data_IF_270339349441
#
_entry.id   IF_270339349441
#
_cell.length_a   1.000
_cell.length_b   1.000
_cell.length_c   1.000
_cell.angle_alpha   90.00
_cell.angle_beta   90.00
_cell.angle_gamma   90.00
#
_symmetry.space_group_name_H-M   'P 1'
#
loop_
_entity.id
_entity.type
_entity.pdbx_description
1 polymer ?
#
# COMPACT_ATOMS: atom_id res chain seq x y z
N UNK A 1 76.05 -44.18 -13.39
CA UNK A 1 76.56 -43.41 -11.66
C UNK A 1 75.69 -43.80 -10.57
N UNK A 2 75.69 -45.10 -10.03
CA UNK A 2 75.73 -45.43 -8.80
C UNK A 2 74.24 -45.38 -7.90
N UNK A 3 73.89 -46.46 -7.78
CA UNK A 3 72.33 -46.38 -6.22
C UNK A 3 71.99 -47.39 -6.37
N UNK A 4 72.75 -48.85 -6.06
CA UNK A 4 71.93 -50.23 -5.28
C UNK A 4 71.41 -49.70 -4.05
N UNK A 5 69.94 -50.16 -4.38
CA UNK A 5 69.25 -51.49 -3.57
C UNK A 5 69.95 -51.43 -2.18
N UNK A 6 69.53 -52.52 -0.92
CA UNK A 6 67.79 -53.16 -0.98
C UNK A 6 66.68 -53.24 0.75
N UNK A 7 65.80 -53.83 0.17
CA UNK A 7 65.17 -54.81 1.30
C UNK A 7 64.57 -54.23 2.35
N UNK A 8 63.56 -54.40 2.57
CA UNK A 8 62.62 -55.60 3.51
C UNK A 8 61.26 -55.01 3.18
N UNK A 9 60.32 -56.12 3.13
CA UNK A 9 60.10 -57.22 3.50
C UNK A 9 59.09 -57.23 4.98
N UNK A 10 57.53 -57.64 5.44
CA UNK A 10 56.90 -58.36 5.98
C UNK A 10 55.51 -57.61 5.75
N UNK A 11 54.45 -58.21 5.47
CA UNK A 11 54.05 -59.43 6.13
C UNK A 11 52.81 -58.70 6.82
N UNK A 12 51.48 -59.48 6.12
CA UNK A 12 50.06 -59.82 7.20
C UNK A 12 49.42 -59.13 7.79
N UNK A 13 48.60 -58.99 8.37
CA UNK A 13 47.08 -59.75 7.89
C UNK A 13 45.65 -58.96 7.88
N UNK A 14 44.72 -59.21 7.47
CA UNK A 14 43.59 -60.57 7.33
C UNK A 14 42.55 -59.49 7.98
N UNK A 15 41.55 -60.28 7.83
CA UNK A 15 40.25 -60.15 8.28
C UNK A 15 38.88 -59.09 8.60
N UNK A 16 38.21 -58.88 7.84
CA UNK A 16 36.36 -59.14 8.06
C UNK A 16 35.74 -58.17 7.09
N UNK A 17 35.08 -58.51 6.59
CA UNK A 17 34.04 -57.62 5.58
C UNK A 17 32.63 -57.92 6.36
N UNK A 18 32.93 -57.06 7.84
CA UNK A 18 32.03 -57.09 8.64
C UNK A 18 31.69 -55.46 9.33
N UNK A 19 31.97 -54.79 8.57
CA UNK A 19 31.94 -52.96 9.40
C UNK A 19 31.14 -52.03 8.22
N UNK A 20 30.42 -52.22 6.99
CA UNK A 20 29.89 -51.30 6.10
C UNK A 20 28.75 -51.38 5.83
N UNK A 21 27.73 -52.18 6.44
CA UNK A 21 26.63 -52.37 6.42
C UNK A 21 25.53 -51.74 7.68
N UNK A 22 26.52 -51.41 8.86
CA UNK A 22 25.95 -51.01 10.03
C UNK A 22 26.07 -49.16 10.11
N UNK A 23 26.90 -49.30 9.41
CA UNK A 23 27.57 -47.43 9.45
C UNK A 23 26.49 -46.62 8.68
N UNK A 24 25.58 -47.38 7.58
CA UNK A 24 24.24 -46.72 7.14
C UNK A 24 23.03 -46.69 7.85
N UNK A 25 22.55 -47.36 8.99
CA UNK A 25 21.44 -47.71 9.69
C UNK A 25 21.49 -46.28 10.84
N UNK A 26 22.88 -46.01 11.66
CA UNK A 26 22.99 -45.16 12.38
C UNK A 26 22.78 -43.76 12.32
N UNK A 27 23.35 -43.67 10.56
CA UNK A 27 23.10 -42.59 10.00
C UNK A 27 21.47 -41.78 9.57
N UNK A 28 20.65 -42.95 9.28
CA UNK A 28 19.53 -42.31 9.00
C UNK A 28 18.57 -41.96 9.90
N UNK A 29 18.81 -42.39 10.99
CA UNK A 29 17.71 -42.26 12.17
C UNK A 29 18.40 -40.82 12.71
N UNK A 30 19.21 -40.28 12.53
CA UNK A 30 19.01 -38.92 13.45
C UNK A 30 18.79 -37.43 12.79
N UNK A 31 18.22 -37.90 11.54
CA UNK A 31 17.72 -36.97 10.53
C UNK A 31 16.49 -36.71 10.24
N UNK A 32 15.57 -38.11 10.67
CA UNK A 32 14.30 -38.08 11.02
C UNK A 32 13.97 -37.44 12.04
N UNK A 33 14.45 -37.57 12.88
CA UNK A 33 14.08 -37.09 14.07
C UNK A 33 14.46 -35.27 14.82
N UNK A 34 15.02 -34.82 13.45
CA UNK A 34 15.09 -32.69 13.28
C UNK A 34 14.29 -32.43 12.73
N UNK A 35 13.46 -33.50 11.96
CA UNK A 35 12.48 -32.25 11.05
C UNK A 35 10.74 -32.55 11.95
N UNK A 36 11.12 -33.18 12.89
CA UNK A 36 9.81 -33.55 13.59
C UNK A 36 9.47 -32.20 14.73
N UNK A 37 10.01 -30.92 15.00
CA UNK A 37 9.48 -30.10 16.12
C UNK A 37 9.17 -28.59 15.65
N UNK A 38 9.51 -28.39 14.65
CA UNK A 38 8.40 -27.05 13.57
C UNK A 38 6.95 -27.69 13.39
N UNK A 39 6.30 -28.34 13.77
CA UNK A 39 4.83 -28.50 13.68
C UNK A 39 3.90 -28.18 14.93
N UNK A 40 4.04 -26.70 15.18
CA UNK A 40 3.29 -26.21 16.09
C UNK A 40 3.11 -24.76 16.04
N UNK A 41 2.60 -24.26 14.65
CA UNK A 41 1.94 -22.45 15.06
C UNK A 41 1.00 -22.97 13.72
N UNK A 42 -0.27 -21.95 13.69
CA UNK A 42 -1.04 -21.96 12.88
C UNK A 42 -1.98 -22.99 12.70
N UNK A 43 -2.87 -22.54 13.29
CA UNK A 43 -4.53 -23.30 13.41
C UNK A 43 -5.31 -23.15 12.03
N UNK A 44 -5.75 -23.38 11.95
CA UNK A 44 -7.09 -23.82 10.77
C UNK A 44 -7.28 -22.79 9.59
N UNK A 45 -6.89 -22.36 8.46
CA UNK A 45 -7.22 -22.15 7.09
C UNK A 45 -8.57 -22.96 7.25
N UNK A 46 -9.70 -22.15 7.41
CA UNK A 46 -10.63 -22.56 6.67
C UNK A 46 -10.88 -21.54 5.58
N UNK A 47 -10.92 -22.33 3.97
CA UNK A 47 -11.49 -21.41 3.01
C UNK A 47 -12.27 -20.51 2.80
N UNK A 48 -12.78 -19.54 3.54
CA UNK A 48 -13.64 -18.32 3.31
C UNK A 48 -13.41 -17.47 2.32
N UNK A 49 -13.83 -17.49 1.00
CA UNK A 49 -13.72 -16.49 -0.07
C UNK A 49 -14.86 -15.24 0.45
N UNK A 50 -14.49 -14.05 1.13
CA UNK A 50 -15.15 -13.45 1.38
C UNK A 50 -14.77 -12.07 2.44
N UNK A 51 -14.93 -10.89 2.08
CA UNK A 51 -14.80 -9.40 2.53
C UNK A 51 -12.98 -8.99 2.23
N UNK A 52 -13.26 -8.92 1.19
CA UNK A 52 -12.33 -7.21 0.77
C UNK A 52 -12.73 -6.10 1.67
N UNK A 53 -12.60 -6.22 2.95
CA UNK A 53 -12.71 -5.22 4.03
C UNK A 53 -11.03 -4.05 4.41
N UNK A 54 -10.61 -3.22 3.69
CA UNK A 54 -9.87 -2.62 3.84
C UNK A 54 -9.93 -2.27 5.57
N UNK A 55 -8.95 -3.15 6.14
CA UNK A 55 -8.17 -3.44 7.84
C UNK A 55 -7.27 -2.47 7.45
N UNK A 56 -7.26 -1.07 7.60
CA UNK A 56 -6.25 -0.68 8.79
C UNK A 56 -6.04 -0.73 10.10
N UNK A 57 -4.75 -0.57 10.55
CA UNK A 57 -4.10 -1.75 11.62
C UNK A 57 -4.42 -0.41 12.52
N UNK A 58 -5.99 -0.70 13.61
CA UNK A 58 -5.66 0.05 14.64
C UNK A 58 -4.53 -0.42 15.95
N UNK A 59 -4.02 0.58 15.71
CA UNK A 59 -2.95 0.33 17.31
C UNK A 59 -3.37 0.37 18.27
N UNK A 60 -3.76 -0.75 18.91
CA UNK A 60 -4.32 -0.76 20.54
C UNK A 60 -3.41 -0.55 20.95
N UNK A 61 -2.82 0.52 21.98
CA UNK A 61 -2.44 0.54 23.03
C UNK A 61 -3.19 1.29 24.46
N UNK A 62 -3.66 0.40 25.06
CA UNK A 62 -4.49 1.08 26.45
C UNK A 62 -4.73 2.01 27.12
N UNK A 63 -5.31 2.06 28.05
CA UNK A 63 -6.25 2.86 29.19
C UNK A 63 -6.62 4.10 29.10
N UNK A 64 -8.37 4.41 30.07
CA UNK A 64 -8.67 5.49 30.37
C UNK A 64 -9.66 6.25 30.11
N UNK A 65 -11.30 5.44 30.00
CA UNK A 65 -11.59 6.51 30.27
C UNK A 65 -11.94 7.87 30.02
N UNK A 66 -12.52 8.50 28.99
CA UNK A 66 -13.46 9.63 28.95
C UNK A 66 -13.93 9.43 27.38
N UNK A 67 -15.22 10.61 28.10
CA UNK A 67 -16.54 10.41 27.09
C UNK A 67 -16.54 11.24 25.85
N UNK A 68 -16.21 10.47 24.53
CA UNK A 68 -16.68 11.20 22.85
C UNK A 68 -16.10 10.68 22.48
N UNK A 69 -16.56 9.37 21.94
CA UNK A 69 -16.24 8.92 20.99
C UNK A 69 -17.20 9.23 19.16
N UNK A 70 -16.62 10.28 19.14
CA UNK A 70 -16.92 10.71 17.66
C UNK A 70 -16.07 9.46 16.75
N UNK A 71 -17.02 8.28 16.67
CA UNK A 71 -16.50 7.34 15.70
C UNK A 71 -15.74 8.15 14.48
N UNK A 72 -14.85 8.65 14.19
CA UNK A 72 -14.09 9.29 13.16
C UNK A 72 -14.48 8.30 11.79
N UNK A 73 -15.19 8.99 10.87
CA UNK A 73 -16.03 8.51 10.04
C UNK A 73 -14.65 7.83 9.24
N UNK A 74 -14.99 6.75 8.72
CA UNK A 74 -14.22 5.92 7.25
C UNK A 74 -13.61 6.94 6.41
N UNK A 75 -12.58 8.06 6.68
CA UNK A 75 -12.85 9.32 5.70
C UNK A 75 -11.09 9.39 5.39
N UNK A 76 -10.67 9.07 4.21
CA UNK A 76 -9.78 8.85 3.63
C UNK A 76 -9.38 10.21 3.27
N UNK A 77 -8.07 10.77 3.32
CA UNK A 77 -7.94 11.87 2.39
C UNK A 77 -8.37 11.83 0.90
N UNK A 78 -8.86 12.67 -0.27
CA UNK A 78 -9.35 12.24 -1.38
C UNK A 78 -8.55 12.60 -2.13
N UNK A 79 -8.58 14.34 -2.18
CA UNK A 79 -8.22 15.25 -3.39
C UNK A 79 -7.96 16.64 -2.58
N UNK A 80 -7.09 17.07 -3.45
CA UNK A 80 -6.65 18.80 -2.96
C UNK A 80 -6.84 19.72 -4.24
N UNK A 81 -7.34 21.00 -4.42
CA UNK A 81 -7.12 21.62 -5.45
C UNK A 81 -6.95 23.44 -4.82
N UNK A 82 -6.87 24.17 -5.68
CA UNK A 82 -6.53 25.72 -5.56
C UNK A 82 -7.66 26.12 -6.51
N UNK A 83 -7.82 27.39 -5.63
CA UNK A 83 -9.00 28.00 -5.71
C UNK A 83 -8.39 29.62 -5.53
N UNK A 84 -8.63 30.29 -6.53
CA UNK A 84 -8.73 32.07 -6.36
C UNK A 84 -9.76 32.45 -5.72
N UNK A 85 -9.65 33.17 -4.71
CA UNK A 85 -10.86 33.64 -4.05
C UNK A 85 -10.73 35.21 -3.22
N UNK A 86 -11.23 35.76 -2.78
CA UNK A 86 -11.14 36.92 -2.47
C UNK A 86 -11.72 37.37 -0.94
N UNK A 87 -10.30 38.27 -0.12
CA UNK A 87 -10.82 37.94 1.14
C UNK A 87 -11.98 38.84 1.75
N UNK A 88 -12.71 38.56 2.35
CA UNK A 88 -14.06 38.90 3.21
C UNK A 88 -13.29 39.65 4.31
N UNK A 89 -14.97 39.72 5.14
CA UNK A 89 -14.07 40.55 6.47
C UNK A 89 -13.52 40.12 7.41
N UNK A 90 -12.77 40.61 8.38
CA UNK A 90 -11.86 40.37 8.84
C UNK A 90 -12.10 39.78 10.52
N UNK A 91 -12.39 38.82 10.97
CA UNK A 91 -13.13 38.59 12.39
C UNK A 91 -11.86 38.00 13.34
N UNK A 92 -12.03 38.77 14.37
CA UNK A 92 -11.42 38.00 15.83
C UNK A 92 -9.60 37.30 15.34
N UNK A 93 -9.23 38.18 14.20
CA UNK A 93 -7.80 37.40 13.40
C UNK A 93 -7.97 36.57 12.34
N UNK A 94 -9.39 36.47 12.07
CA UNK A 94 -9.57 35.42 11.02
C UNK A 94 -9.99 35.75 9.79
N UNK A 95 -10.43 35.59 8.88
CA UNK A 95 -10.53 36.06 7.20
C UNK A 95 -11.91 35.36 6.62
N UNK A 96 -12.64 36.00 5.95
CA UNK A 96 -13.38 34.93 5.38
C UNK A 96 -13.26 35.17 3.83
N UNK A 97 -13.57 33.91 3.32
CA UNK A 97 -13.09 33.52 2.04
C UNK A 97 -14.15 33.74 1.19
N UNK A 98 -14.13 34.31 -0.24
CA UNK A 98 -15.48 34.90 -1.10
C UNK A 98 -15.36 33.86 -1.86
N UNK A 99 -16.33 33.35 -2.74
CA UNK A 99 -17.84 33.46 -2.54
C UNK A 99 -18.68 32.83 -0.97
N UNK A 100 -17.33 31.75 -0.67
CA UNK A 100 -18.09 30.36 0.50
C UNK A 100 -18.55 31.31 1.93
N UNK A 101 -17.99 32.37 2.00
CA UNK A 101 -17.88 33.03 3.26
C UNK A 101 -16.87 31.59 4.17
N UNK A 102 -16.10 31.05 3.64
CA UNK A 102 -15.75 30.08 4.99
C UNK A 102 -14.64 30.61 5.63
N UNK A 103 -14.45 30.55 7.35
CA UNK A 103 -13.27 31.42 7.87
C UNK A 103 -12.37 30.94 7.75
N UNK A 104 -11.26 31.33 7.32
CA UNK A 104 -9.79 30.83 7.36
C UNK A 104 -9.18 31.52 8.34
N UNK A 105 -7.73 31.38 9.19
CA UNK A 105 -6.62 31.89 9.85
C UNK A 105 -6.09 32.96 8.98
N UNK A 106 -5.59 34.49 9.24
CA UNK A 106 -4.95 35.34 8.55
C UNK A 106 -3.88 35.64 8.67
N UNK A 107 -3.43 34.08 8.51
CA UNK A 107 -1.78 34.15 8.93
C UNK A 107 -0.66 35.01 8.26
N UNK A 108 -1.07 35.30 6.96
CA UNK A 108 -0.35 36.19 5.79
C UNK A 108 -0.91 37.56 6.04
N UNK A 109 -1.52 37.90 7.10
CA UNK A 109 -2.15 39.54 6.97
C UNK A 109 -2.51 40.16 6.18
N UNK A 110 -3.50 39.34 5.60
CA UNK A 110 -4.40 39.60 4.40
C UNK A 110 -5.33 41.17 4.58
N UNK A 111 -5.59 41.57 3.40
CA UNK A 111 -6.47 42.87 3.98
C UNK A 111 -7.70 42.30 2.90
N UNK A 112 -8.92 43.00 3.63
CA UNK A 112 -10.77 42.73 2.83
C UNK A 112 -10.74 43.19 1.35
N UNK A 113 -10.84 42.59 0.85
CA UNK A 113 -10.74 42.68 -0.59
C UNK A 113 -9.80 42.49 -1.39
N UNK A 114 -8.27 41.74 -0.98
CA UNK A 114 -7.46 41.28 -1.50
C UNK A 114 -7.58 40.02 -2.44
N UNK A 115 -6.86 39.96 -3.24
CA UNK A 115 -7.07 38.55 -4.12
C UNK A 115 -5.69 37.05 -3.40
N UNK A 116 -6.15 36.30 -3.03
CA UNK A 116 -5.83 34.85 -2.64
C UNK A 116 -6.10 33.45 -2.99
N UNK A 117 -5.26 32.73 -2.96
CA UNK A 117 -5.09 31.69 -3.42
C UNK A 117 -5.51 30.75 -2.08
N UNK A 118 -6.51 29.75 -2.24
CA UNK A 118 -6.55 28.81 -1.21
C UNK A 118 -6.36 27.42 -1.61
N UNK A 119 -5.46 26.54 -0.97
CA UNK A 119 -5.79 25.37 -0.79
C UNK A 119 -6.93 24.77 -0.42
N UNK A 120 -7.96 23.84 -0.80
CA UNK A 120 -8.93 22.97 -0.69
C UNK A 120 -8.69 21.93 -0.64
N UNK A 121 -9.36 20.98 0.45
CA UNK A 121 -9.13 19.87 0.74
C UNK A 121 -10.39 19.03 0.24
N UNK A 122 -10.82 17.73 0.10
CA UNK A 122 -11.74 16.91 -0.11
C UNK A 122 -11.43 15.96 0.63
N UNK A 123 -12.36 14.60 1.46
CA UNK A 123 -12.16 13.44 1.72
C UNK A 123 -13.08 12.97 1.14
N UNK A 124 -13.04 11.20 1.19
CA UNK A 124 -13.74 10.35 1.03
C UNK A 124 -14.37 9.27 2.20
N UNK A 125 -15.71 9.57 2.66
CA UNK A 125 -16.33 8.64 3.08
C UNK A 125 -16.26 6.97 2.83
N UNK A 126 -15.62 5.88 3.28
CA UNK A 126 -15.92 4.71 2.73
C UNK A 126 -16.91 4.09 3.79
N UNK A 127 -17.87 3.43 3.22
CA UNK A 127 -19.45 3.10 3.21
C UNK A 127 -19.17 1.48 2.86
N UNK A 128 -19.54 0.21 3.51
CA UNK A 128 -19.56 -0.84 3.00
C UNK A 128 -21.41 -1.17 3.11
N UNK A 129 -22.07 -1.57 2.27
CA UNK A 129 -23.70 -1.90 2.21
C UNK A 129 -23.50 -3.08 2.95
N UNK A 130 -24.76 -3.74 3.27
CA UNK A 130 -25.29 -4.96 3.85
C UNK A 130 -25.35 -6.18 2.88
N UNK A 131 -25.12 -5.19 1.06
CA UNK A 131 -25.35 -5.96 0.50
C UNK A 131 -23.33 -6.33 -0.48
N UNK A 132 -22.90 -5.66 0.72
CA UNK A 132 -20.84 -5.64 0.33
C UNK A 132 -20.60 -5.30 -0.70
N UNK A 133 -21.34 -4.19 -0.81
CA UNK A 133 -21.08 -3.35 -2.10
C UNK A 133 -20.43 -1.72 -0.80
N UNK A 134 -19.14 -1.33 -1.73
CA UNK A 134 -18.40 -0.58 -1.46
C UNK A 134 -19.42 0.62 -1.95
N UNK A 135 -19.36 2.15 -0.94
CA UNK A 135 -19.92 2.86 -1.69
C UNK A 135 -19.01 4.52 -1.37
N UNK A 136 -19.16 5.08 -1.66
CA UNK A 136 -17.90 6.23 -1.37
C UNK A 136 -18.63 7.42 -1.45
N UNK A 137 -19.03 8.34 -0.47
CA UNK A 137 -19.41 9.76 -0.50
C UNK A 137 -18.24 10.39 -0.09
N UNK A 138 -18.06 11.68 -1.19
CA UNK A 138 -17.13 12.34 -1.18
C UNK A 138 -17.55 13.97 0.03
N UNK A 139 -16.86 14.67 1.02
CA UNK A 139 -17.01 15.22 1.72
C UNK A 139 -17.21 16.73 0.77
N UNK A 140 -17.63 17.67 0.96
CA UNK A 140 -17.48 19.41 0.51
C UNK A 140 -15.95 19.52 0.53
N UNK A 141 -15.65 20.70 -0.43
CA UNK A 141 -14.36 21.36 -0.83
C UNK A 141 -14.47 22.13 0.78
N UNK A 142 -13.18 21.74 1.37
CA UNK A 142 -13.00 22.58 2.74
C UNK A 142 -11.94 23.21 2.31
N UNK A 143 -11.45 24.70 2.65
CA UNK A 143 -10.63 25.83 2.21
C UNK A 143 -9.99 25.04 4.08
N UNK A 144 -8.46 25.02 4.00
CA UNK A 144 -7.47 24.71 4.79
C UNK A 144 -6.12 25.80 4.54
N UNK A 145 -5.61 26.12 3.78
CA UNK A 145 -4.80 27.58 3.87
C UNK A 145 -4.57 28.10 3.07
N UNK A 146 -4.42 29.40 3.27
CA UNK A 146 -4.19 31.15 2.12
C UNK A 146 -2.97 31.41 1.65
N UNK A 147 -2.87 31.28 0.47
CA UNK A 147 -1.31 31.90 0.18
C UNK A 147 -2.21 33.41 -0.81
N UNK A 148 -0.98 34.08 -0.78
CA UNK A 148 -0.35 35.48 -1.68
C UNK A 148 -0.21 35.12 -2.93
N UNK A 149 -0.01 33.88 -3.15
CA UNK A 149 0.84 33.68 -4.87
C UNK A 149 0.34 32.31 -5.37
N UNK A 150 -0.09 32.18 -6.52
CA UNK A 150 -0.12 30.72 -7.03
C UNK A 150 1.00 29.45 -7.01
N UNK A 151 1.90 29.95 -7.12
CA UNK A 151 3.23 28.93 -7.16
C UNK A 151 3.30 28.37 -5.80
N UNK A 152 2.78 29.48 -4.56
CA UNK A 152 2.96 29.13 -3.05
C UNK A 152 1.88 27.81 -2.87
N UNK A 153 0.75 28.39 -3.11
CA UNK A 153 -0.44 27.05 -3.37
C UNK A 153 0.23 25.76 -3.83
N UNK A 154 0.74 25.89 -5.20
CA UNK A 154 1.10 24.81 -5.54
C UNK A 154 2.45 24.05 -4.87
N UNK A 155 2.94 24.94 -5.04
CA UNK A 155 4.58 24.09 -4.04
C UNK A 155 3.71 23.38 -2.91
N UNK A 156 3.11 24.09 -2.20
CA UNK A 156 2.69 23.28 -0.90
C UNK A 156 1.54 22.17 -0.91
N UNK A 157 0.63 22.09 -2.38
CA UNK A 157 0.31 20.78 -3.07
C UNK A 157 0.76 19.95 -3.41
N UNK A 158 1.97 20.22 -3.99
CA UNK A 158 3.16 19.18 -4.31
C UNK A 158 3.55 18.53 -3.16
N UNK A 159 3.58 18.88 -2.24
CA UNK A 159 3.81 18.01 -1.07
C UNK A 159 2.79 17.01 -0.76
N UNK A 160 1.25 17.04 -0.67
CA UNK A 160 0.68 16.58 -0.45
C UNK A 160 -0.11 15.45 -1.11
N UNK A 161 -0.09 16.01 -2.85
CA UNK A 161 -0.09 14.84 -3.98
C UNK A 161 1.16 14.67 -4.47
N UNK A 162 1.40 13.67 -4.06
CA UNK A 162 2.74 12.77 -4.69
C UNK A 162 2.87 11.64 -5.82
N UNK A 163 3.12 12.07 -6.82
CA UNK A 163 2.96 10.71 -8.15
C UNK A 163 4.86 9.89 -7.71
N UNK A 164 4.20 8.79 -7.70
CA UNK A 164 5.09 8.15 -7.53
C UNK A 164 5.09 6.47 -8.60
N UNK A 165 6.48 6.42 -9.15
CA UNK A 165 6.62 4.99 -10.21
C UNK A 165 6.36 4.19 -9.46
N UNK A 166 6.32 3.37 -9.19
CA UNK A 166 6.18 2.03 -8.08
C UNK A 166 5.95 0.67 -8.53
N UNK A 167 6.34 0.07 -8.49
CA UNK A 167 6.03 -1.89 -8.45
C UNK A 167 5.08 -2.09 -7.55
N UNK A 168 3.38 -3.02 -7.65
CA UNK A 168 2.38 -2.94 -6.80
C UNK A 168 2.13 -4.47 -7.32
N UNK A 169 1.40 -5.14 -6.73
CA UNK A 169 1.11 -6.55 -6.64
C UNK A 169 -0.08 -6.53 -7.46
N UNK A 170 0.48 -7.82 -8.20
CA UNK A 170 -0.51 -8.68 -9.68
C UNK A 170 -1.68 -9.09 -9.02
N UNK A 171 -2.31 -9.16 -8.48
CA UNK A 171 -3.62 -10.45 -8.20
C UNK A 171 -3.51 -11.37 -9.73
N UNK A 172 -3.83 -10.97 -11.10
CA UNK A 172 -3.84 -11.80 -11.66
C UNK A 172 -4.49 -10.60 -12.98
N UNK A 173 -4.27 -11.56 -14.45
CA UNK A 173 -5.29 -11.13 -14.94
C UNK A 173 -5.96 -11.81 -15.78
N UNK A 174 -6.97 -11.16 -16.31
CA UNK A 174 -8.41 -12.15 -17.12
C UNK A 174 -8.73 -11.05 -18.69
N UNK A 175 -9.52 -12.04 -19.79
CA UNK A 175 -10.70 -11.60 -20.70
C UNK A 175 -11.85 -11.62 -20.11
N UNK A 176 -12.59 -11.18 -20.20
CA UNK A 176 -14.06 -11.52 -20.41
C UNK A 176 -14.81 -10.88 -21.88
N UNK A 177 -15.73 -11.40 -22.14
CA UNK A 177 -16.59 -11.44 -23.24
C UNK A 177 -17.80 -10.91 -22.84
N UNK A 178 -18.52 -9.78 -23.60
CA UNK A 178 -19.82 -9.91 -23.41
C UNK A 178 -20.12 -9.06 -24.97
N UNK A 179 -21.37 -9.55 -25.32
CA UNK A 179 -21.95 -9.59 -27.09
C UNK A 179 -20.93 -9.38 -27.89
N UNK A 180 -20.36 -10.45 -27.68
CA UNK A 180 -19.13 -10.54 -29.15
C UNK A 180 -17.97 -9.90 -29.09
N UNK A 181 -17.43 -8.72 -27.89
CA UNK A 181 -16.45 -7.91 -28.07
C UNK A 181 -15.66 -8.53 -26.62
N UNK A 182 -14.70 -8.53 -26.50
CA UNK A 182 -13.34 -9.10 -25.73
C UNK A 182 -13.17 -7.71 -25.00
N UNK A 183 -12.42 -7.55 -23.90
CA UNK A 183 -11.73 -7.11 -23.03
C UNK A 183 -11.01 -7.48 -21.90
N UNK A 184 -9.92 -7.26 -22.07
CA UNK A 184 -8.74 -7.59 -20.91
C UNK A 184 -8.64 -6.82 -19.70
N UNK A 185 -8.39 -7.54 -18.49
CA UNK A 185 -8.01 -6.66 -17.26
C UNK A 185 -7.16 -7.11 -16.61
N UNK A 186 -6.55 -6.39 -15.74
CA UNK A 186 -5.96 -7.01 -15.16
C UNK A 186 -6.20 -6.28 -13.41
N UNK A 187 -6.05 -7.06 -12.72
CA UNK A 187 -6.17 -7.15 -10.60
C UNK A 187 -4.83 -6.60 -9.90
N UNK A 188 -4.99 -5.41 -9.61
CA UNK A 188 -4.03 -4.94 -8.96
C UNK A 188 -3.97 -4.94 -7.69
N UNK A 189 -3.16 -5.01 -6.37
CA UNK A 189 -3.53 -4.63 -4.92
C UNK A 189 -2.55 -3.23 -4.41
N UNK A 190 -3.57 -2.28 -3.85
CA UNK A 190 -2.54 -1.33 -4.17
C UNK A 190 -1.95 -0.81 -2.55
N UNK A 191 -0.93 -0.34 -2.88
CA UNK A 191 -0.22 -0.17 -1.03
C UNK A 191 -1.32 0.42 0.17
N UNK A 192 -2.48 0.84 0.11
CA UNK A 192 -3.53 1.28 0.83
C UNK A 192 -4.47 -0.20 0.80
N UNK A 193 -3.82 -1.76 0.57
CA UNK A 193 -4.82 -2.43 0.73
C UNK A 193 -6.12 -2.93 -0.43
N UNK A 194 -6.44 -1.95 -1.09
CA UNK A 194 -7.32 -2.18 -1.83
C UNK A 194 -6.84 -2.48 -3.49
N UNK A 195 -8.01 -3.51 -3.75
CA UNK A 195 -7.83 -4.22 -5.05
C UNK A 195 -8.49 -3.04 -6.22
N UNK A 196 -6.98 -2.74 -7.31
CA UNK A 196 -8.38 -1.80 -8.63
C UNK A 196 -8.36 -2.94 -9.45
N UNK A 197 -9.02 -2.99 -9.86
CA UNK A 197 -9.38 -3.51 -11.24
C UNK A 197 -9.00 -2.48 -12.99
N UNK A 198 -8.12 -2.87 -13.76
CA UNK A 198 -7.94 -1.73 -15.15
C UNK A 198 -8.19 -2.51 -16.08
N UNK A 199 -8.47 -1.63 -17.22
CA UNK A 199 -8.35 -2.36 -18.48
C UNK A 199 -7.19 -2.47 -19.23
N UNK A 200 -6.41 -3.27 -20.05
CA UNK A 200 -5.01 -3.37 -20.55
C UNK A 200 -5.42 -3.90 -21.73
N UNK A 201 -4.21 -3.81 -22.85
CA UNK A 201 -4.34 -4.09 -24.38
C UNK A 201 -3.70 -5.56 -24.07
N UNK A 202 -3.86 -6.38 -25.30
CA UNK A 202 -3.19 -7.51 -25.84
C UNK A 202 -1.62 -7.67 -25.22
N UNK A 203 -1.23 -6.57 -25.48
CA UNK A 203 0.11 -6.50 -25.30
C UNK A 203 0.38 -6.85 -23.92
N UNK A 204 -0.40 -5.66 -22.80
CA UNK A 204 0.24 -5.62 -21.62
C UNK A 204 -0.60 -6.94 -20.91
N UNK A 205 -1.54 -7.42 -21.57
CA UNK A 205 -1.64 -8.95 -21.02
C UNK A 205 -1.21 -10.49 -21.10
N UNK A 206 -0.55 -10.09 -22.61
CA UNK A 206 0.70 -11.14 -22.50
C UNK A 206 1.97 -11.26 -22.09
N UNK A 207 2.30 -9.41 -21.49
CA UNK A 207 3.24 -9.39 -20.28
C UNK A 207 3.16 -9.74 -19.07
N UNK A 208 1.89 -9.62 -18.63
CA UNK A 208 1.38 -9.44 -17.10
C UNK A 208 1.06 -10.70 -16.26
N UNK A 209 0.72 -11.76 -17.66
CA UNK A 209 -0.11 -12.86 -17.47
C UNK A 209 1.13 -13.92 -16.59
N UNK A 210 2.43 -13.57 -16.24
CA UNK A 210 3.75 -14.57 -15.85
C UNK A 210 4.25 -13.69 -14.67
N UNK A 211 3.19 -12.86 -14.74
CA UNK A 211 4.37 -11.70 -13.46
C UNK A 211 3.38 -11.62 -12.62
N UNK A 212 4.08 -11.19 -10.97
CA UNK A 212 3.54 -11.24 -9.67
C UNK A 212 3.26 -9.58 -9.55
N UNK A 213 3.76 -9.18 -10.02
CA UNK A 213 4.12 -7.57 -9.79
C UNK A 213 3.84 -6.74 -11.01
N UNK A 214 3.44 -5.35 -11.21
CA UNK A 214 3.55 -4.53 -12.63
C UNK A 214 3.98 -3.29 -11.96
N UNK A 215 4.44 -2.65 -12.61
CA UNK A 215 4.74 -1.01 -12.95
C UNK A 215 3.88 -0.08 -12.64
N UNK A 216 3.25 0.57 -11.88
CA UNK A 216 2.35 1.56 -12.02
C UNK A 216 2.92 3.21 -11.64
N UNK A 217 2.00 3.75 -12.04
CA UNK A 217 2.40 5.39 -11.24
C UNK A 217 1.04 5.21 -10.93
N UNK A 218 1.48 5.62 -9.48
CA UNK A 218 0.03 6.11 -8.13
C UNK A 218 0.24 8.00 -7.91
N UNK A 219 -0.57 7.46 -7.48
CA UNK A 219 -0.82 9.25 -6.63
C UNK A 219 -1.15 8.89 -4.73
N UNK A 220 -0.52 9.11 -4.18
CA UNK A 220 -0.50 9.46 -3.12
C UNK A 220 -1.05 10.60 -2.46
N UNK A 221 -2.07 10.54 -1.92
CA UNK A 221 -2.89 11.87 -1.49
C UNK A 221 -2.79 11.85 0.58
N UNK A 222 -1.65 12.77 0.82
CA UNK A 222 -1.44 12.40 2.45
C UNK A 222 -2.63 13.49 3.08
N UNK A 223 -3.02 13.42 4.05
CA UNK A 223 -3.73 14.15 4.96
C UNK A 223 -2.85 15.03 5.71
N UNK A 224 -3.53 16.42 5.51
CA UNK A 224 -2.73 17.87 6.18
C UNK A 224 -2.72 17.52 7.17
N UNK A 225 -3.87 17.05 8.18
CA UNK A 225 -3.07 17.57 9.83
C UNK A 225 -2.38 16.12 10.30
N UNK A 226 -2.08 15.06 9.08
CA UNK A 226 -1.10 13.80 9.31
C UNK A 226 -0.90 13.07 8.16
N UNK A 227 0.41 13.56 8.36
CA UNK A 227 1.73 13.08 6.75
C UNK A 227 1.55 11.64 7.07
N UNK A 228 1.66 11.12 7.87
CA UNK A 228 1.66 9.63 8.08
C UNK A 228 0.55 8.61 7.38
N UNK A 229 -1.16 9.43 7.20
CA UNK A 229 -1.81 8.89 6.67
C UNK A 229 -1.57 9.59 4.89
N UNK A 230 -2.00 8.82 4.24
CA UNK A 230 -1.92 8.37 2.77
C UNK A 230 -2.97 7.74 2.37
N UNK A 231 -3.57 8.15 1.10
CA UNK A 231 -4.34 7.27 -0.09
C UNK A 231 -3.93 7.11 -1.08
N UNK A 232 -3.63 6.35 -1.39
CA UNK A 232 -2.63 5.56 -3.14
C UNK A 232 -3.97 5.45 -3.73
N UNK A 233 -3.97 6.31 -4.90
CA UNK A 233 -4.52 6.18 -6.27
C UNK A 233 -3.64 5.54 -7.85
N UNK A 234 -4.61 4.71 -8.09
CA UNK A 234 -4.18 4.32 -9.63
C UNK A 234 -4.27 5.31 -10.56
N UNK A 235 -2.98 5.95 -11.06
CA UNK A 235 -3.21 6.83 -11.86
C UNK A 235 -2.36 6.44 -13.64
N UNK A 236 -1.97 5.51 -13.61
CA UNK A 236 -1.99 4.57 -15.21
C UNK A 236 -0.70 3.58 -15.19
N UNK A 237 -0.36 3.27 -15.88
CA UNK A 237 0.71 2.06 -16.42
C UNK A 237 2.21 2.42 -16.04
N UNK A 238 3.18 2.18 -15.41
CA UNK A 238 4.44 2.76 -16.13
C UNK A 238 5.03 1.67 -16.81
N UNK A 239 5.06 2.14 -18.01
CA UNK A 239 6.02 1.08 -18.76
C UNK A 239 7.35 1.85 -19.20
#
# INVERSE_FOLDING_TARGET
MNGWEPRQQQRQNGSSNGGRLIQMIVGGILVIVFISIIANSCSDRSSQWGSSAVAWSQSESSSGQDSSSSLAPNTVPWDYQIVEGTVGDLIGGDMTVLPGNELLPNDDNYATGDKIWTLQFMGAVMNTGDDNRASITLTAWKAIKSFKSQEAAESDMAKLKLSLKTDVDLVGVYKTSYEGQTRDFAVLTLPSGQQVKQPIDDARYDRLKSEKQAAVILEEVHDYSNYDLAYAKFRGWAD
#
